data_IF_109190059094
#
_entry.id   IF_109190059094
#
_cell.length_a   1.000
_cell.length_b   1.000
_cell.length_c   1.000
_cell.angle_alpha   90.00
_cell.angle_beta   90.00
_cell.angle_gamma   90.00
#
_symmetry.space_group_name_H-M   'P 1'
#
loop_
_entity.id
_entity.type
_entity.pdbx_description
1 polymer ?
#
# COMPACT_ATOMS: atom_id res chain seq x y z
N UNK A 1 -23.32 -2.78 33.69
CA UNK A 1 -24.73 -2.36 33.30
C UNK A 1 -24.38 -2.40 31.91
N UNK A 2 -25.47 -3.47 31.32
CA UNK A 2 -25.30 -3.89 30.14
C UNK A 2 -25.76 -2.52 29.71
N UNK A 3 -25.13 -2.52 28.15
CA UNK A 3 -25.52 -1.02 27.21
C UNK A 3 -25.91 -1.83 26.01
N UNK A 4 -27.51 -2.17 26.07
CA UNK A 4 -27.75 -2.82 25.09
C UNK A 4 -27.69 -2.10 23.95
N UNK A 5 -26.97 -2.57 22.41
CA UNK A 5 -26.59 -2.26 21.44
C UNK A 5 -28.29 -1.24 21.06
N UNK A 6 -27.88 -0.32 20.30
CA UNK A 6 -28.85 0.38 19.57
C UNK A 6 -29.56 -0.40 18.52
N UNK A 7 -31.23 -0.68 18.58
CA UNK A 7 -31.50 -1.17 17.87
C UNK A 7 -31.57 -0.73 16.54
N UNK A 8 -31.34 -1.11 15.51
CA UNK A 8 -31.36 -0.73 14.06
C UNK A 8 -33.20 -0.03 13.92
N UNK A 9 -33.29 1.19 13.59
CA UNK A 9 -34.60 1.51 13.43
C UNK A 9 -35.76 1.18 11.93
N UNK A 10 -36.38 0.74 12.27
CA UNK A 10 -37.37 -0.22 11.58
C UNK A 10 -36.96 0.18 10.12
N UNK A 11 -37.76 -0.25 8.90
CA UNK A 11 -38.19 -0.06 7.40
C UNK A 11 -38.70 1.78 7.80
N UNK A 12 -39.72 1.35 8.24
CA UNK A 12 -40.86 2.44 8.29
C UNK A 12 -40.33 3.77 9.46
N UNK A 13 -39.26 3.32 10.11
CA UNK A 13 -38.75 4.51 10.31
C UNK A 13 -38.03 5.87 9.56
N UNK A 14 -37.27 4.76 8.62
CA UNK A 14 -36.28 5.36 8.03
C UNK A 14 -36.87 5.93 6.44
N UNK A 15 -38.32 5.58 6.02
CA UNK A 15 -39.10 6.09 5.00
C UNK A 15 -39.90 7.39 5.26
N UNK A 16 -39.85 8.59 4.63
CA UNK A 16 -40.04 9.53 3.94
C UNK A 16 -40.93 9.34 2.85
N UNK A 17 -42.35 9.68 2.89
CA UNK A 17 -43.59 10.02 1.50
C UNK A 17 -43.55 11.49 1.71
N UNK A 18 -43.47 11.91 0.18
CA UNK A 18 -44.07 13.22 0.11
C UNK A 18 -44.80 13.14 -1.69
N UNK A 19 -45.90 13.93 -1.54
CA UNK A 19 -46.40 14.45 -3.08
C UNK A 19 -45.41 15.16 -3.75
N UNK A 20 -45.20 14.81 -5.08
CA UNK A 20 -43.80 15.38 -5.47
C UNK A 20 -44.31 16.19 -6.96
N UNK A 21 -45.28 15.75 -7.63
CA UNK A 21 -45.99 16.33 -8.84
C UNK A 21 -47.46 15.76 -8.78
N UNK A 22 -48.17 16.68 -9.72
CA UNK A 22 -49.65 15.99 -10.07
C UNK A 22 -49.30 15.69 -11.40
N UNK A 23 -50.23 13.87 -11.78
CA UNK A 23 -50.23 13.59 -12.58
C UNK A 23 -50.38 14.04 -13.71
N UNK A 24 -51.48 15.02 -14.01
CA UNK A 24 -52.03 15.42 -15.10
C UNK A 24 -50.88 16.90 -15.23
N UNK A 25 -49.52 17.45 -14.78
CA UNK A 25 -48.58 18.55 -14.98
C UNK A 25 -47.22 17.51 -16.04
N UNK A 26 -47.72 15.79 -15.85
CA UNK A 26 -46.70 15.40 -16.34
C UNK A 26 -46.45 14.65 -17.52
N UNK A 27 -46.56 14.96 -18.56
CA UNK A 27 -46.95 14.00 -20.07
C UNK A 27 -45.82 13.09 -20.08
N UNK A 28 -45.81 11.98 -20.94
CA UNK A 28 -45.62 10.77 -21.27
C UNK A 28 -44.26 11.56 -22.03
N UNK A 29 -42.90 11.01 -21.38
CA UNK A 29 -41.69 11.09 -22.05
C UNK A 29 -41.03 12.32 -21.31
N UNK A 30 -41.67 12.99 -20.04
CA UNK A 30 -41.32 14.07 -19.08
C UNK A 30 -40.48 13.55 -18.21
N UNK A 31 -39.39 14.01 -17.32
CA UNK A 31 -38.44 14.31 -16.19
C UNK A 31 -39.13 15.08 -15.13
N UNK A 32 -39.28 14.92 -14.18
CA UNK A 32 -39.14 16.24 -13.00
C UNK A 32 -38.31 16.09 -11.43
N UNK A 33 -36.96 16.93 -11.49
CA UNK A 33 -36.77 16.53 -10.11
C UNK A 33 -36.90 17.23 -9.47
N UNK A 34 -36.93 16.64 -8.16
CA UNK A 34 -37.69 16.74 -6.71
C UNK A 34 -36.59 16.42 -5.74
N UNK A 35 -37.00 16.88 -4.09
CA UNK A 35 -36.62 16.16 -3.28
C UNK A 35 -37.89 15.82 -2.39
N UNK A 36 -37.46 14.45 -1.55
CA UNK A 36 -38.20 13.36 -0.92
C UNK A 36 -37.29 13.48 0.18
N UNK A 37 -37.41 13.53 0.89
CA UNK A 37 -36.54 14.20 2.71
C UNK A 37 -35.90 14.83 2.52
N UNK A 38 -34.43 13.96 2.44
CA UNK A 38 -32.68 14.92 2.30
C UNK A 38 -32.32 14.56 0.97
N UNK A 39 -33.36 13.45 0.10
CA UNK A 39 -32.80 12.62 -1.30
C UNK A 39 -33.53 13.69 -2.29
N UNK A 40 -32.47 13.89 -3.72
CA UNK A 40 -32.92 14.35 -4.79
C UNK A 40 -33.49 13.30 -5.53
N UNK A 41 -34.75 13.06 -5.98
CA UNK A 41 -35.27 12.26 -6.60
C UNK A 41 -35.20 12.44 -8.20
N UNK A 42 -35.72 11.53 -9.15
CA UNK A 42 -36.19 12.04 -10.34
C UNK A 42 -37.27 11.48 -10.94
N UNK A 43 -38.51 12.25 -10.72
CA UNK A 43 -39.63 11.40 -11.26
C UNK A 43 -39.79 11.48 -12.80
N UNK A 44 -40.34 10.13 -12.93
CA UNK A 44 -39.93 9.99 -14.62
C UNK A 44 -41.82 9.68 -15.00
N UNK A 45 -42.27 9.96 -15.94
CA UNK A 45 -43.50 9.42 -16.69
C UNK A 45 -43.13 9.08 -18.02
N UNK A 46 -43.02 7.66 -18.04
CA UNK A 46 -43.15 7.09 -19.33
C UNK A 46 -44.48 6.54 -19.26
N UNK A 47 -44.49 5.83 -20.99
CA UNK A 47 -46.03 5.07 -21.05
C UNK A 47 -46.68 3.77 -20.29
N UNK A 48 -45.58 2.86 -19.87
CA UNK A 48 -45.74 2.32 -18.51
C UNK A 48 -46.27 2.69 -17.23
N UNK A 49 -46.48 4.06 -16.49
CA UNK A 49 -46.30 4.42 -15.98
C UNK A 49 -45.58 5.69 -15.19
N UNK A 50 -45.88 6.01 -13.85
CA UNK A 50 -44.53 6.57 -12.84
C UNK A 50 -43.45 6.16 -12.05
N UNK A 51 -42.53 6.71 -12.54
CA UNK A 51 -41.52 5.81 -11.40
C UNK A 51 -40.22 7.32 -11.15
N UNK A 52 -39.64 6.47 -9.84
CA UNK A 52 -38.91 7.31 -9.65
C UNK A 52 -37.68 6.73 -9.18
N UNK A 53 -36.24 7.45 -9.17
CA UNK A 53 -34.99 6.97 -9.30
C UNK A 53 -34.01 8.09 -8.43
N UNK A 54 -33.00 7.89 -7.89
CA UNK A 54 -31.93 8.79 -7.35
C UNK A 54 -31.50 9.82 -8.65
N UNK A 55 -31.51 10.85 -8.33
CA UNK A 55 -31.26 12.18 -9.02
C UNK A 55 -29.94 12.22 -9.41
N UNK A 56 -28.86 11.63 -8.69
CA UNK A 56 -27.65 11.84 -8.94
C UNK A 56 -26.99 10.20 -9.99
N UNK A 57 -26.55 10.55 -10.94
CA UNK A 57 -25.86 9.18 -11.60
C UNK A 57 -24.82 8.55 -10.43
N UNK A 58 -25.18 7.47 -10.08
CA UNK A 58 -24.37 6.45 -9.60
C UNK A 58 -22.74 6.93 -10.32
N UNK A 59 -22.58 7.08 -11.31
CA UNK A 59 -21.24 7.36 -12.03
C UNK A 59 -20.22 8.26 -11.23
N UNK A 60 -20.71 9.48 -11.15
CA UNK A 60 -19.87 11.13 -10.79
C UNK A 60 -21.16 11.91 -10.30
N UNK A 61 -22.27 11.60 -9.78
CA UNK A 61 -23.12 12.66 -9.41
C UNK A 61 -24.05 13.18 -10.05
N UNK A 62 -23.82 12.86 -11.78
CA UNK A 62 -24.25 13.92 -12.27
C UNK A 62 -26.01 13.95 -12.21
N UNK A 63 -26.68 15.38 -12.22
CA UNK A 63 -28.42 15.48 -12.06
C UNK A 63 -28.85 14.39 -13.35
N UNK A 64 -29.66 13.33 -13.11
CA UNK A 64 -30.13 12.13 -14.05
C UNK A 64 -31.68 13.31 -14.46
N UNK A 65 -32.11 14.07 -13.86
CA UNK A 65 -33.21 14.57 -14.79
C UNK A 65 -32.96 15.30 -15.62
N UNK A 66 -31.87 15.86 -15.70
CA UNK A 66 -31.38 16.75 -17.13
C UNK A 66 -30.51 15.32 -18.24
N UNK A 67 -31.32 14.48 -18.00
CA UNK A 67 -30.79 13.35 -18.85
C UNK A 67 -31.80 13.34 -20.30
N UNK A 68 -32.39 12.33 -21.14
CA UNK A 68 -32.97 12.52 -21.86
C UNK A 68 -33.44 11.24 -22.03
N UNK A 69 -35.03 10.62 -22.16
CA UNK A 69 -35.43 9.52 -21.78
C UNK A 69 -35.92 9.28 -22.83
N UNK A 70 -35.62 7.95 -23.52
CA UNK A 70 -35.88 7.19 -24.24
C UNK A 70 -37.11 5.71 -24.46
N UNK A 71 -38.07 5.92 -24.36
CA UNK A 71 -39.36 5.15 -23.67
C UNK A 71 -39.39 4.70 -22.09
N UNK A 72 -38.72 3.73 -22.30
CA UNK A 72 -38.18 3.39 -20.58
C UNK A 72 -36.98 3.59 -20.43
N UNK A 73 -35.49 4.03 -20.67
CA UNK A 73 -34.83 4.26 -20.91
C UNK A 73 -34.01 6.24 -20.38
N UNK A 74 -33.74 6.13 -19.33
CA UNK A 74 -32.81 7.29 -19.08
C UNK A 74 -31.78 7.37 -18.97
N UNK A 75 -31.24 8.09 -20.24
CA UNK A 75 -29.77 8.68 -20.53
C UNK A 75 -28.93 9.42 -19.83
N UNK A 76 -28.36 9.11 -18.89
CA UNK A 76 -27.22 10.46 -18.20
C UNK A 76 -26.37 11.03 -19.28
N UNK A 77 -26.43 12.65 -19.14
CA UNK A 77 -25.83 13.27 -20.25
C UNK A 77 -24.52 13.82 -20.50
N UNK A 78 -23.83 13.29 -19.21
CA UNK A 78 -22.62 13.69 -19.02
C UNK A 78 -21.81 12.29 -19.78
N UNK A 79 -21.77 11.09 -19.38
CA UNK A 79 -21.31 9.80 -20.03
C UNK A 79 -21.48 8.97 -20.49
N UNK A 80 -23.00 9.34 -20.91
CA UNK A 80 -24.36 8.46 -21.47
C UNK A 80 -24.73 6.92 -20.59
N UNK A 81 -24.20 7.01 -19.65
CA UNK A 81 -24.68 5.71 -18.22
C UNK A 81 -26.85 5.78 -18.79
N UNK A 82 -27.38 4.60 -18.90
CA UNK A 82 -28.19 4.53 -19.26
C UNK A 82 -29.31 3.39 -18.37
N UNK A 83 -30.08 3.36 -17.82
CA UNK A 83 -30.80 3.24 -16.59
C UNK A 83 -32.32 2.50 -17.23
N UNK A 84 -33.08 1.66 -16.55
CA UNK A 84 -34.60 1.32 -16.91
C UNK A 84 -34.85 2.44 -16.20
N UNK A 85 -36.09 3.42 -16.58
CA UNK A 85 -36.86 3.89 -15.50
C UNK A 85 -37.60 3.20 -14.08
N UNK A 86 -38.19 1.82 -14.46
CA UNK A 86 -38.91 1.05 -13.69
C UNK A 86 -38.40 0.71 -12.08
N UNK A 87 -36.77 0.17 -12.46
CA UNK A 87 -36.46 -0.41 -11.35
C UNK A 87 -34.92 0.56 -10.90
N UNK A 88 -34.38 1.09 -12.21
CA UNK A 88 -33.16 1.56 -11.74
C UNK A 88 -32.19 0.54 -12.67
N UNK A 89 -32.29 -0.19 -13.52
CA UNK A 89 -31.25 -1.00 -13.12
C UNK A 89 -30.02 -0.73 -14.81
N UNK A 90 -28.78 -0.64 -14.36
CA UNK A 90 -28.60 0.05 -15.36
C UNK A 90 -28.00 -0.75 -16.74
N UNK A 91 -28.62 -0.57 -18.30
CA UNK A 91 -28.21 -1.23 -19.00
C UNK A 91 -27.04 -0.96 -20.33
N UNK A 92 -26.39 0.22 -19.63
CA UNK A 92 -25.22 0.78 -20.37
C UNK A 92 -24.38 1.70 -19.00
N UNK A 93 -23.04 1.55 -18.45
CA UNK A 93 -22.05 1.43 -17.33
C UNK A 93 -22.28 0.25 -15.63
N UNK A 94 -22.14 0.23 -15.04
CA UNK A 94 -21.41 -0.66 -14.45
C UNK A 94 -22.54 -0.45 -12.92
N UNK A 95 -23.63 0.03 -12.26
CA UNK A 95 -24.16 0.31 -11.31
C UNK A 95 -25.67 0.71 -11.50
N UNK A 96 -25.98 0.30 -10.66
CA UNK A 96 -27.79 0.23 -10.63
C UNK A 96 -27.99 2.19 -10.23
N UNK A 97 -28.89 2.46 -10.25
CA UNK A 97 -28.92 3.93 -9.66
C UNK A 97 -30.51 3.30 -8.91
N UNK A 98 -30.62 3.59 -7.42
CA UNK A 98 -31.54 3.77 -6.81
C UNK A 98 -33.33 3.67 -7.16
N UNK A 99 -33.61 2.99 -6.91
CA UNK A 99 -35.31 3.22 -7.41
C UNK A 99 -36.08 3.10 -6.49
N UNK A 100 -37.00 4.04 -6.30
CA UNK A 100 -37.91 4.49 -4.86
C UNK A 100 -39.64 4.05 -5.46
N UNK A 101 -40.46 3.51 -4.57
CA UNK A 101 -41.30 3.36 -4.80
C UNK A 101 -42.34 4.54 -4.85
N UNK A 102 -43.75 4.28 -5.94
CA UNK A 102 -44.30 5.42 -6.33
C UNK A 102 -45.64 4.76 -6.60
N UNK A 103 -46.65 6.13 -5.80
CA UNK A 103 -48.14 5.50 -6.03
C UNK A 103 -48.71 6.84 -6.63
N UNK A 104 -49.77 7.05 -7.22
CA UNK A 104 -50.76 7.77 -7.69
C UNK A 104 -51.87 7.54 -6.78
N UNK A 105 -52.20 8.54 -6.17
CA UNK A 105 -53.48 8.90 -5.60
C UNK A 105 -54.29 10.47 -6.23
N UNK A 106 -55.52 9.96 -7.03
CA UNK A 106 -56.22 11.32 -7.73
C UNK A 106 -55.12 11.81 -8.69
N UNK A 107 -55.01 12.90 -8.97
CA UNK A 107 -53.71 13.41 -9.38
C UNK A 107 -52.18 13.67 -8.59
N UNK A 108 -52.35 13.23 -7.22
CA UNK A 108 -50.67 13.36 -6.48
C UNK A 108 -49.77 12.41 -7.05
N UNK A 109 -49.11 12.54 -7.31
CA UNK A 109 -47.93 11.39 -7.53
C UNK A 109 -46.96 11.35 -5.94
N UNK A 110 -47.28 10.31 -5.03
CA UNK A 110 -46.36 10.21 -4.13
C UNK A 110 -45.18 9.42 -4.59
N UNK A 111 -43.85 9.86 -4.14
CA UNK A 111 -43.00 8.97 -3.64
C UNK A 111 -42.40 8.99 -2.48
N UNK A 112 -41.87 7.12 -2.01
CA UNK A 112 -41.63 6.76 -0.82
C UNK A 112 -39.97 6.61 -1.08
N UNK A 113 -39.20 6.93 0.12
CA UNK A 113 -37.88 7.18 -0.04
C UNK A 113 -37.38 6.37 1.09
N UNK A 114 -36.90 5.46 1.15
CA UNK A 114 -36.33 4.31 2.28
C UNK A 114 -34.69 4.45 2.27
N UNK A 115 -34.50 5.11 3.37
CA UNK A 115 -32.75 5.67 3.55
C UNK A 115 -32.20 4.42 3.40
N UNK A 116 -31.15 3.74 3.14
CA UNK A 116 -30.51 2.81 3.15
C UNK A 116 -30.17 2.26 4.46
N UNK A 117 -29.74 1.63 5.50
CA UNK A 117 -28.70 1.03 6.97
C UNK A 117 -27.26 1.24 6.20
N UNK A 118 -26.39 1.42 7.50
CA UNK A 118 -25.20 1.24 7.12
C UNK A 118 -25.10 0.07 6.75
N UNK A 119 -25.57 -1.40 7.32
CA UNK A 119 -25.31 -2.66 6.86
C UNK A 119 -25.66 -2.93 5.41
N UNK A 120 -26.82 -2.17 4.98
CA UNK A 120 -27.30 -2.43 3.44
C UNK A 120 -26.40 -1.77 2.54
N UNK A 121 -25.65 -0.14 3.08
CA UNK A 121 -24.51 0.33 2.29
C UNK A 121 -23.57 -0.68 2.26
N UNK A 122 -22.81 -0.95 3.01
CA UNK A 122 -21.36 -1.51 3.39
C UNK A 122 -22.08 -2.99 2.38
N UNK A 123 -23.21 -3.87 2.85
CA UNK A 123 -22.84 -4.81 1.55
C UNK A 123 -22.91 -4.73 0.21
N UNK A 124 -23.80 -3.81 -0.44
CA UNK A 124 -23.46 -3.20 -1.73
C UNK A 124 -22.67 -2.63 -2.28
N UNK A 125 -22.07 -2.28 -1.60
CA UNK A 125 -20.19 -1.09 -1.85
C UNK A 125 -19.21 -2.39 -1.86
N UNK A 126 -18.93 -3.64 -0.96
CA UNK A 126 -17.68 -4.35 -0.84
C UNK A 126 -17.72 -4.65 -2.20
N UNK A 127 -18.47 -5.84 -2.93
CA UNK A 127 -18.54 -6.34 -4.14
C UNK A 127 -18.49 -5.32 -5.18
N UNK A 128 -18.82 -4.09 -5.19
CA UNK A 128 -18.39 -3.07 -6.02
C UNK A 128 -17.27 -2.12 -6.45
N UNK A 129 -16.52 -2.08 -5.00
CA UNK A 129 -15.02 -2.10 -5.26
C UNK A 129 -14.02 -3.08 -5.47
N UNK A 130 -14.48 -4.18 -5.73
CA UNK A 130 -14.10 -5.87 -5.75
C UNK A 130 -13.77 -5.55 -6.81
N UNK A 131 -14.98 -5.21 -7.97
CA UNK A 131 -14.80 -5.32 -9.37
C UNK A 131 -13.78 -3.85 -10.00
N UNK A 132 -14.35 -2.17 -9.68
CA UNK A 132 -13.54 -1.75 -9.93
C UNK A 132 -11.88 -1.92 -9.57
N UNK A 133 -11.85 -3.44 -8.79
CA UNK A 133 -9.75 -3.14 -8.51
C UNK A 133 -9.35 -4.17 -10.18
N UNK A 134 -10.65 -5.26 -10.56
CA UNK A 134 -10.67 -6.48 -11.05
C UNK A 134 -10.53 -5.94 -12.77
N UNK A 135 -11.07 -4.48 -12.61
CA UNK A 135 -11.46 -4.14 -14.44
C UNK A 135 -10.38 -2.87 -14.44
N UNK A 136 -9.41 -2.53 -13.44
CA UNK A 136 -8.56 -1.55 -13.34
C UNK A 136 -9.21 -0.29 -13.57
N UNK A 137 -10.71 0.03 -13.15
CA UNK A 137 -11.95 1.12 -12.42
C UNK A 137 -11.14 2.06 -12.11
N UNK A 138 -10.31 2.61 -12.19
CA UNK A 138 -9.31 3.95 -10.88
C UNK A 138 -10.65 4.80 -10.39
N UNK A 139 -11.64 5.33 -11.45
CA UNK A 139 -12.87 6.35 -11.06
C UNK A 139 -13.68 5.25 -9.80
N UNK A 140 -14.00 3.79 -10.18
CA UNK A 140 -14.85 2.93 -9.41
C UNK A 140 -14.30 2.82 -7.90
N UNK A 141 -12.86 2.32 -8.29
CA UNK A 141 -12.13 2.19 -6.86
C UNK A 141 -12.32 3.50 -6.19
N UNK A 142 -11.96 4.98 -6.66
CA UNK A 142 -12.12 5.98 -5.68
C UNK A 142 -13.19 6.50 -5.74
N UNK A 143 -14.51 6.22 -5.63
CA UNK A 143 -15.53 6.47 -5.20
C UNK A 143 -16.45 5.24 -4.29
N UNK A 144 -15.87 4.16 -4.84
CA UNK A 144 -16.60 3.06 -3.77
C UNK A 144 -15.41 3.15 -2.47
N UNK A 145 -14.06 3.62 -2.36
CA UNK A 145 -13.80 3.90 -1.04
C UNK A 145 -14.36 4.81 -0.64
N UNK A 146 -14.65 5.90 -0.99
CA UNK A 146 -15.05 7.03 -0.38
C UNK A 146 -16.44 6.61 0.39
N UNK A 147 -17.72 6.22 -0.41
CA UNK A 147 -18.42 6.01 -0.16
C UNK A 147 -18.45 4.73 1.17
N UNK A 148 -17.38 3.62 0.91
CA UNK A 148 -17.17 2.77 2.12
C UNK A 148 -17.14 3.77 3.32
N UNK A 149 -15.95 4.61 3.57
CA UNK A 149 -15.64 5.38 4.35
C UNK A 149 -16.58 6.62 4.65
N UNK A 150 -17.50 7.39 4.12
CA UNK A 150 -18.89 7.58 4.48
C UNK A 150 -19.58 6.28 5.11
N UNK A 151 -19.66 5.61 4.60
CA UNK A 151 -20.62 4.57 5.27
C UNK A 151 -19.10 3.72 6.54
N UNK A 152 -18.55 4.49 7.22
CA UNK A 152 -17.99 3.86 8.40
C UNK A 152 -16.95 2.85 8.14
N UNK A 153 -16.74 1.87 6.64
CA UNK A 153 -15.71 1.20 7.01
C UNK A 153 -14.46 1.50 7.54
N UNK A 154 -13.13 1.00 7.59
CA UNK A 154 -11.69 1.16 7.98
C UNK A 154 -11.15 1.24 7.44
N UNK A 155 -10.00 2.15 6.83
CA UNK A 155 -8.99 2.24 5.54
C UNK A 155 -8.30 0.93 5.98
N UNK A 156 -8.45 -0.13 6.83
CA UNK A 156 -7.64 -1.35 6.40
C UNK A 156 -8.58 -2.30 6.45
N UNK A 157 -9.94 -2.46 6.32
CA UNK A 157 -10.56 -3.02 5.53
C UNK A 157 -10.79 -3.25 4.34
N UNK A 158 -10.73 -1.58 3.68
CA UNK A 158 -10.73 -1.18 2.29
C UNK A 158 -9.85 -1.81 2.03
N UNK A 159 -8.76 -1.69 2.27
CA UNK A 159 -7.17 -2.43 1.79
C UNK A 159 -6.81 -3.50 2.30
N UNK A 160 -7.61 -4.20 2.68
CA UNK A 160 -8.07 -5.92 2.74
C UNK A 160 -8.51 -6.56 1.27
N UNK A 161 -9.44 -5.61 0.77
CA UNK A 161 -9.86 -6.36 -0.55
C UNK A 161 -8.85 -5.84 -1.40
N UNK A 162 -7.88 -4.76 -1.58
CA UNK A 162 -7.00 -5.23 -2.58
C UNK A 162 -6.02 -6.02 -2.85
N UNK A 163 -5.43 -6.48 -1.20
CA UNK A 163 -4.58 -7.35 -0.88
C UNK A 163 -5.09 -8.54 -1.24
N UNK A 164 -6.15 -8.93 -0.45
CA UNK A 164 -6.73 -10.52 -1.28
C UNK A 164 -6.64 -10.32 -2.97
N UNK A 165 -7.13 -9.28 -3.45
CA UNK A 165 -6.75 -9.21 -5.46
C UNK A 165 -5.58 -9.37 -5.51
N UNK A 166 -4.77 -8.82 -5.03
CA UNK A 166 -3.50 -8.31 -5.62
C UNK A 166 -2.66 -9.31 -5.29
N UNK A 167 -1.70 -9.91 -4.14
CA UNK A 167 -1.23 -10.49 -3.47
C UNK A 167 -1.26 -12.25 -3.99
N UNK A 168 -2.25 -12.90 -4.63
CA UNK A 168 -2.36 -14.28 -4.83
C UNK A 168 -2.11 -14.11 -6.38
N UNK A 169 -2.46 -12.42 -7.17
CA UNK A 169 -2.23 -12.52 -8.59
C UNK A 169 -0.62 -11.96 -8.84
N UNK A 170 0.63 -11.63 -7.64
CA UNK A 170 1.86 -11.16 -7.74
C UNK A 170 2.52 -12.28 -8.31
N UNK A 171 3.22 -12.38 -9.20
CA UNK A 171 3.95 -13.49 -10.14
C UNK A 171 5.09 -13.78 -9.21
N UNK A 172 5.43 -13.00 -8.63
CA UNK A 172 7.33 -12.75 -7.59
C UNK A 172 6.99 -12.75 -6.43
N UNK A 173 5.60 -13.27 -5.62
CA UNK A 173 5.51 -12.24 -4.39
C UNK A 173 5.35 -11.14 -4.23
N UNK A 174 5.16 -10.74 -3.11
CA UNK A 174 5.34 -9.35 -2.71
C UNK A 174 5.92 -8.84 -3.45
N UNK A 175 5.55 -7.54 -4.19
CA UNK A 175 5.92 -6.16 -4.85
C UNK A 175 5.77 -5.03 -4.78
N UNK A 176 6.14 -3.68 -5.08
CA UNK A 176 6.08 -2.60 -5.10
C UNK A 176 5.31 -2.11 -4.66
N UNK A 177 3.67 -2.47 -5.29
CA UNK A 177 2.19 -2.05 -5.03
C UNK A 177 2.19 -2.46 -3.27
N UNK A 178 2.51 -3.67 -2.89
CA UNK A 178 2.08 -3.88 -1.20
C UNK A 178 3.21 -2.80 -0.64
N UNK A 179 4.04 -2.58 -0.91
CA UNK A 179 5.28 -1.63 0.08
C UNK A 179 4.51 -0.43 -0.31
N UNK A 180 4.51 0.09 -1.46
CA UNK A 180 3.46 1.50 -1.40
C UNK A 180 2.11 1.51 -0.81
N UNK A 181 1.59 0.61 -0.81
CA UNK A 181 0.17 0.18 -0.31
C UNK A 181 0.53 0.64 1.81
N UNK A 182 1.42 -0.05 2.01
CA UNK A 182 1.41 0.04 3.36
C UNK A 182 1.91 1.08 3.80
N UNK A 183 2.36 1.99 3.33
CA UNK A 183 3.02 3.75 3.70
C UNK A 183 1.89 4.38 3.03
N UNK A 184 1.16 4.30 2.29
CA UNK A 184 -0.14 4.55 1.49
C UNK A 184 -0.99 5.09 3.01
N UNK A 185 -1.55 3.39 3.53
CA UNK A 185 -2.40 3.29 4.58
C UNK A 185 -1.75 4.48 5.87
N UNK A 186 -0.82 4.79 6.42
CA UNK A 186 0.12 5.18 7.05
C UNK A 186 -0.24 6.38 6.93
N UNK A 187 -0.39 6.75 5.52
CA UNK A 187 -0.21 8.11 4.66
C UNK A 187 -1.40 8.83 5.16
N UNK A 188 -2.72 8.07 5.35
CA UNK A 188 -3.98 8.05 5.35
C UNK A 188 -4.77 8.49 6.86
N UNK A 189 -3.33 8.30 7.87
CA UNK A 189 -3.86 8.51 9.15
C UNK A 189 -3.92 10.60 9.24
N UNK A 190 -2.78 10.86 8.63
CA UNK A 190 -2.90 12.27 8.04
C UNK A 190 -3.98 13.19 7.46
N UNK A 191 -5.08 12.39 7.14
CA UNK A 191 -6.32 12.60 6.04
C UNK A 191 -7.19 12.76 7.21
N UNK A 192 -8.41 13.47 6.61
CA UNK A 192 -9.51 13.60 7.34
C UNK A 192 -10.50 12.96 6.66
N UNK A 193 -11.69 12.41 7.42
CA UNK A 193 -12.65 11.11 7.26
C UNK A 193 -12.30 10.96 5.37
N UNK A 194 -13.64 11.27 4.25
CA UNK A 194 -13.54 11.20 2.93
C UNK A 194 -12.08 11.77 2.46
N UNK A 195 -11.12 12.52 3.16
CA UNK A 195 -10.11 12.72 2.33
C UNK A 195 -8.75 11.29 2.67
N UNK A 196 -8.96 10.32 3.09
CA UNK A 196 -8.91 9.40 3.15
C UNK A 196 -8.47 8.57 1.72
N UNK A 197 -9.57 8.76 1.05
CA UNK A 197 -9.81 7.92 -0.31
C UNK A 197 -8.66 8.59 -1.07
N UNK A 198 -7.61 9.55 -1.43
CA UNK A 198 -6.82 10.14 -1.43
C UNK A 198 -5.87 8.70 -2.14
N UNK A 199 -4.79 8.58 -0.72
CA UNK A 199 -3.98 7.68 -0.80
C UNK A 199 -4.62 6.13 -0.59
N UNK A 200 -5.56 5.82 -0.33
CA UNK A 200 -6.25 4.41 -0.28
C UNK A 200 -6.74 4.17 -1.70
N UNK A 201 -7.40 4.68 -2.94
CA UNK A 201 -7.48 4.77 -4.31
C UNK A 201 -6.67 4.56 -4.61
N UNK A 202 -5.39 5.24 -4.31
CA UNK A 202 -3.98 4.97 -5.17
C UNK A 202 -2.94 3.81 -5.08
N UNK A 203 -3.37 3.36 -3.48
CA UNK A 203 -2.88 1.85 -2.76
C UNK A 203 -3.92 0.88 -3.86
N UNK A 204 -4.89 0.90 -3.72
CA UNK A 204 -5.88 0.17 -4.53
C UNK A 204 -5.77 0.06 -5.76
N UNK A 205 -5.47 1.26 -7.05
CA UNK A 205 -4.97 0.81 -8.05
C UNK A 205 -3.58 0.40 -8.54
N UNK A 206 -2.90 0.99 -7.45
CA UNK A 206 -1.84 -0.04 -7.44
C UNK A 206 -1.55 -1.43 -7.62
N UNK A 207 -2.22 -2.57 -7.16
CA UNK A 207 -2.58 -3.71 -6.98
C UNK A 207 -3.58 -3.77 -8.33
N UNK A 208 -4.33 -2.93 -8.68
CA UNK A 208 -5.64 -3.22 -9.76
C UNK A 208 -4.68 -3.45 -11.31
N UNK A 209 -3.32 -2.08 -11.17
CA UNK A 209 -2.45 -1.88 -12.65
C UNK A 209 -1.64 -3.15 -12.52
N UNK A 210 -0.69 -2.97 -11.09
CA UNK A 210 0.42 -4.63 -11.21
C UNK A 210 -0.29 -5.69 -11.32
N UNK A 211 -1.23 -6.34 -11.03
CA UNK A 211 -2.23 -7.47 -11.87
C UNK A 211 -3.33 -8.01 -12.75
N UNK A 212 -2.90 -6.52 -13.58
CA UNK A 212 -4.48 -6.92 -14.32
C UNK A 212 -4.15 -8.20 -15.33
N UNK A 213 -5.37 -8.33 -15.73
CA UNK A 213 -5.17 -9.52 -16.54
C UNK A 213 -4.35 -10.97 -15.87
N UNK A 214 -4.03 -11.05 -14.51
CA UNK A 214 -3.27 -11.81 -14.34
C UNK A 214 -4.32 -12.95 -13.34
N UNK A 215 -4.13 -14.20 -13.40
CA UNK A 215 -4.90 -15.59 -12.72
C UNK A 215 -4.02 -14.89 -11.07
N UNK A 216 -4.94 -15.74 -9.84
CA UNK A 216 -4.12 -16.30 -8.94
C UNK A 216 -3.39 -17.65 -9.16
N UNK A 217 -2.15 -17.21 -8.83
CA UNK A 217 -1.10 -18.48 -8.43
C UNK A 217 -1.60 -19.28 -7.56
N UNK A 218 -1.44 -20.72 -7.45
CA UNK A 218 -1.49 -21.86 -6.75
C UNK A 218 -0.56 -21.91 -5.51
N UNK A 219 -1.28 -21.73 -4.49
CA UNK A 219 -0.80 -21.64 -2.57
C UNK A 219 -0.06 -23.42 -2.75
N UNK A 220 1.31 -23.81 -2.18
CA UNK A 220 1.28 -24.93 -1.91
C UNK A 220 0.71 -25.85 -0.74
N UNK A 221 0.88 -26.72 -1.14
CA UNK A 221 -0.22 -27.42 -0.08
C UNK A 221 0.57 -27.83 1.06
N UNK A 222 0.01 -27.47 2.35
CA UNK A 222 0.75 -27.55 3.67
C UNK A 222 1.29 -29.14 3.78
N UNK A 223 2.58 -29.16 4.33
CA UNK A 223 2.51 -30.40 4.56
C UNK A 223 3.11 -30.45 6.17
N UNK A 224 3.17 -31.65 6.79
CA UNK A 224 2.94 -31.67 7.77
C UNK A 224 4.94 -31.91 8.03
N UNK A 225 5.59 -30.70 8.34
CA UNK A 225 7.15 -30.89 8.24
C UNK A 225 7.45 -30.21 9.85
N UNK A 226 8.77 -30.74 10.40
CA UNK A 226 9.00 -29.40 11.59
C UNK A 226 9.16 -28.16 11.22
N UNK A 227 9.00 -27.20 11.88
CA UNK A 227 9.01 -26.03 12.30
C UNK A 227 9.85 -25.52 13.08
N UNK A 228 11.35 -25.36 11.77
CA UNK A 228 12.14 -24.90 12.51
C UNK A 228 13.01 -23.40 11.10
N UNK A 229 13.75 -22.80 11.74
CA UNK A 229 14.27 -21.71 11.21
C UNK A 229 15.13 -21.89 10.33
N UNK A 230 16.23 -23.31 10.68
CA UNK A 230 17.10 -23.48 9.16
C UNK A 230 16.36 -23.74 8.15
N UNK A 231 15.19 -25.10 8.56
CA UNK A 231 14.20 -25.38 7.15
C UNK A 231 13.75 -24.38 6.49
N UNK A 232 13.34 -22.86 7.50
CA UNK A 232 12.74 -22.02 6.11
C UNK A 232 13.94 -21.37 5.07
N UNK A 233 15.14 -21.29 6.15
CA UNK A 233 16.50 -20.43 5.22
C UNK A 233 16.92 -21.10 4.27
N UNK A 234 17.23 -22.72 4.72
CA UNK A 234 17.62 -23.56 3.83
C UNK A 234 16.96 -23.57 2.60
N UNK A 235 15.39 -23.44 2.38
CA UNK A 235 13.90 -23.91 1.35
C UNK A 235 14.57 -22.55 0.84
N UNK A 236 14.80 -20.82 1.30
CA UNK A 236 15.09 -20.03 0.71
C UNK A 236 16.30 -20.19 -0.56
N UNK A 237 17.95 -20.41 0.30
CA UNK A 237 18.50 -21.03 -0.66
C UNK A 237 19.10 -22.17 -1.39
N UNK A 238 18.20 -22.54 -1.42
CA UNK A 238 17.65 -23.85 -2.10
C UNK A 238 16.95 -23.42 -3.57
N UNK A 239 15.91 -22.38 -3.30
CA UNK A 239 15.00 -21.88 -4.30
C UNK A 239 14.08 -22.67 -4.40
N UNK A 240 13.81 -23.23 -3.47
CA UNK A 240 13.00 -23.77 -3.01
C UNK A 240 11.32 -22.83 -2.38
N UNK A 241 10.36 -22.50 -3.33
CA UNK A 241 9.21 -22.14 -2.98
C UNK A 241 8.13 -23.00 -2.12
N UNK A 242 7.89 -23.96 -2.57
CA UNK A 242 7.03 -24.95 -1.57
C UNK A 242 7.96 -25.17 -0.22
N UNK A 243 9.25 -25.47 -0.07
CA UNK A 243 9.32 -25.68 1.17
C UNK A 243 9.43 -24.01 2.08
N UNK A 244 9.58 -22.87 1.71
CA UNK A 244 9.65 -21.86 2.46
C UNK A 244 8.11 -21.53 2.80
N UNK A 245 7.34 -21.49 1.57
CA UNK A 245 5.79 -21.12 2.19
C UNK A 245 5.33 -22.01 3.06
N UNK A 246 5.78 -23.33 2.85
CA UNK A 246 5.35 -24.81 3.60
C UNK A 246 5.94 -24.10 4.84
N UNK A 247 6.80 -23.65 5.52
CA UNK A 247 7.70 -23.85 6.70
C UNK A 247 6.79 -22.70 7.34
N UNK A 248 6.49 -21.54 6.62
CA UNK A 248 6.04 -20.33 7.17
C UNK A 248 4.83 -20.22 8.11
N UNK A 249 3.62 -21.06 6.66
CA UNK A 249 2.44 -21.60 6.84
C UNK A 249 2.24 -22.45 7.96
N UNK A 250 2.99 -23.64 8.62
CA UNK A 250 3.06 -24.35 9.25
C UNK A 250 3.09 -23.54 10.38
N UNK A 251 3.93 -22.40 10.90
CA UNK A 251 4.77 -21.78 11.69
C UNK A 251 3.35 -20.86 12.55
N UNK A 252 2.38 -20.52 11.21
CA UNK A 252 1.23 -19.64 11.78
C UNK A 252 -0.35 -20.19 12.30
N UNK A 253 0.10 -21.89 12.07
CA UNK A 253 -0.96 -22.51 12.24
C UNK A 253 -1.08 -22.66 13.67
N UNK A 254 -0.40 -21.95 14.49
CA UNK A 254 0.08 -22.09 16.32
C UNK A 254 -1.27 -21.38 16.54
N UNK A 255 -1.73 -21.17 18.37
CA UNK A 255 -2.89 -20.84 18.68
C UNK A 255 -2.63 -19.22 18.96
N UNK A 256 -1.38 -18.87 19.11
CA UNK A 256 -0.66 -17.75 19.75
C UNK A 256 -0.35 -16.63 18.25
N UNK A 257 -1.44 -16.14 17.45
CA UNK A 257 -0.24 -15.31 16.54
C UNK A 257 0.80 -14.22 16.56
N UNK A 258 0.43 -13.88 18.20
CA UNK A 258 1.25 -12.59 17.83
C UNK A 258 2.56 -13.29 18.66
N UNK A 259 2.76 -14.31 19.12
CA UNK A 259 4.05 -15.20 19.53
C UNK A 259 4.67 -15.64 18.52
N UNK A 260 3.96 -16.30 17.51
CA UNK A 260 4.30 -16.74 16.20
C UNK A 260 4.63 -15.79 14.98
N UNK A 261 4.24 -13.87 15.41
CA UNK A 261 4.79 -13.53 14.14
C UNK A 261 5.85 -12.59 14.78
N UNK A 262 5.87 -12.91 15.70
CA UNK A 262 7.32 -12.14 16.55
C UNK A 262 8.43 -13.33 15.97
N UNK A 263 8.31 -14.67 16.19
CA UNK A 263 9.01 -15.83 15.77
C UNK A 263 9.47 -15.45 14.39
N UNK A 264 8.51 -15.51 13.21
CA UNK A 264 8.18 -15.55 12.12
C UNK A 264 9.15 -13.73 11.54
N UNK A 265 8.88 -13.09 12.20
CA UNK A 265 9.63 -11.72 11.88
C UNK A 265 11.51 -11.76 12.05
N UNK A 266 11.56 -12.73 13.42
CA UNK A 266 12.83 -12.83 13.46
C UNK A 266 13.45 -13.46 12.53
N UNK A 267 12.78 -14.99 12.10
CA UNK A 267 13.07 -15.74 10.95
C UNK A 267 13.35 -14.75 9.49
N UNK A 268 12.41 -13.98 9.24
CA UNK A 268 12.54 -12.87 7.73
C UNK A 268 13.90 -12.00 7.86
N UNK A 269 13.87 -11.27 9.22
CA UNK A 269 15.18 -10.90 9.61
C UNK A 269 16.38 -11.54 9.70
N UNK A 270 16.86 -12.83 9.89
CA UNK A 270 17.46 -13.13 9.65
C UNK A 270 17.76 -13.79 8.08
N UNK A 271 17.17 -14.60 6.96
CA UNK A 271 16.97 -14.74 6.16
C UNK A 271 16.98 -13.45 5.21
N UNK A 272 16.96 -12.43 5.16
CA UNK A 272 17.50 -11.10 4.39
C UNK A 272 18.17 -10.18 4.86
N UNK A 273 19.04 -10.35 5.72
CA UNK A 273 20.56 -10.38 6.32
C UNK A 273 21.70 -10.84 5.61
N UNK A 274 21.06 -12.47 5.04
CA UNK A 274 22.14 -12.86 4.32
C UNK A 274 22.52 -12.58 3.52
N UNK A 275 22.48 -12.14 2.51
CA UNK A 275 22.20 -11.45 0.98
C UNK A 275 21.57 -10.10 0.96
N UNK A 276 22.16 -9.61 -0.16
CA UNK A 276 21.35 -8.19 -0.36
C UNK A 276 20.43 -8.85 -1.85
N UNK A 277 19.71 -8.77 -1.28
CA UNK A 277 17.59 -9.25 -2.40
C UNK A 277 17.75 -8.47 -3.32
N UNK A 278 16.94 -8.51 -4.11
CA UNK A 278 16.42 -7.65 -5.21
C UNK A 278 17.02 -5.86 -4.63
N UNK A 279 17.88 -5.50 -4.82
CA UNK A 279 18.64 -4.04 -4.65
C UNK A 279 17.84 -3.45 -3.31
N UNK A 280 18.29 -4.77 -2.45
CA UNK A 280 17.89 -4.36 -0.76
C UNK A 280 16.36 -4.40 -0.56
N UNK A 281 15.53 -5.02 -1.90
CA UNK A 281 14.06 -5.10 -1.49
C UNK A 281 13.64 -6.38 -0.75
N UNK A 282 14.14 -7.28 -0.50
CA UNK A 282 14.49 -7.90 0.38
C UNK A 282 13.82 -7.54 2.18
N UNK A 283 14.65 -6.77 2.87
CA UNK A 283 14.75 -5.99 3.83
C UNK A 283 13.33 -5.12 4.11
N UNK A 284 13.71 -4.02 2.80
CA UNK A 284 12.42 -3.44 2.97
C UNK A 284 10.88 -3.68 2.77
N UNK A 285 10.78 -5.20 2.04
CA UNK A 285 9.41 -5.62 1.67
C UNK A 285 9.31 -6.82 3.31
N UNK A 286 10.00 -6.93 3.53
CA UNK A 286 10.11 -7.46 4.92
C UNK A 286 9.68 -6.57 6.18
N UNK A 287 10.53 -5.09 6.18
CA UNK A 287 9.85 -4.24 6.88
C UNK A 287 8.39 -3.84 7.37
N UNK A 288 7.98 -3.66 5.75
CA UNK A 288 6.69 -2.47 5.32
C UNK A 288 5.64 -4.09 5.40
N UNK A 289 5.94 -5.40 5.55
CA UNK A 289 5.23 -6.59 5.68
C UNK A 289 4.77 -6.73 7.16
N UNK A 290 5.43 -6.66 7.79
CA UNK A 290 5.69 -6.45 9.10
C UNK A 290 4.41 -5.29 9.73
N UNK A 291 5.05 -4.28 9.24
CA UNK A 291 4.29 -3.23 9.08
C UNK A 291 2.55 -3.11 8.86
N UNK A 292 2.61 -3.66 7.86
CA UNK A 292 1.00 -4.09 7.11
C UNK A 292 0.40 -5.17 8.08
N UNK A 293 1.20 -6.17 8.92
CA UNK A 293 0.74 -7.08 9.41
C UNK A 293 -0.15 -6.78 10.94
N UNK A 294 0.88 -5.92 11.43
CA UNK A 294 0.60 -5.06 12.71
C UNK A 294 -0.99 -4.11 12.49
N UNK A 295 -1.00 -3.98 11.14
CA UNK A 295 -2.42 -3.01 11.25
C UNK A 295 -3.31 -3.95 10.54
N UNK A 296 -3.12 -4.99 9.88
CA UNK A 296 -4.33 -5.88 8.89
C UNK A 296 -3.59 -7.06 9.57
N UNK A 297 -3.97 -7.86 10.53
CA UNK A 297 -3.74 -9.32 11.37
C UNK A 297 -4.49 -9.97 10.23
N UNK A 298 -5.84 -9.88 9.85
CA UNK A 298 -6.14 -10.91 9.01
C UNK A 298 -5.64 -11.25 7.75
N UNK A 299 -4.73 -10.68 7.42
CA UNK A 299 -3.92 -10.88 6.07
C UNK A 299 -2.64 -11.77 6.04
N UNK A 300 -2.12 -11.90 8.42
CA UNK A 300 -0.76 -12.27 7.91
C UNK A 300 -0.33 -13.27 7.15
N UNK A 301 -1.15 -14.69 7.24
CA UNK A 301 -1.04 -15.50 6.26
C UNK A 301 -0.44 -15.67 4.75
N UNK A 302 -1.67 -14.64 4.53
CA UNK A 302 -1.48 -14.33 2.86
C UNK A 302 -0.14 -13.05 2.38
N UNK A 303 0.49 -12.33 3.32
CA UNK A 303 1.30 -11.36 3.25
C UNK A 303 2.73 -12.17 3.68
N UNK A 304 2.92 -13.06 4.56
CA UNK A 304 4.03 -14.25 4.71
C UNK A 304 4.05 -14.88 3.61
N UNK A 305 3.34 -15.71 3.33
CA UNK A 305 3.53 -16.72 2.57
C UNK A 305 4.12 -16.24 1.22
N UNK A 306 3.77 -14.85 0.76
CA UNK A 306 4.07 -14.27 -0.61
C UNK A 306 5.42 -13.87 -0.22
N UNK A 307 5.79 -12.53 1.13
CA UNK A 307 6.70 -12.58 1.42
C UNK A 307 7.98 -14.15 1.32
N UNK A 308 8.00 -14.68 2.25
CA UNK A 308 8.95 -16.60 0.99
C UNK A 308 9.04 -16.04 0.34
N UNK A 309 7.93 -16.36 -0.66
CA UNK A 309 8.29 -16.42 -2.09
C UNK A 309 8.81 -15.36 -2.51
N UNK A 310 8.66 -14.01 -2.61
CA UNK A 310 9.59 -12.88 -2.72
C UNK A 310 11.00 -13.26 -2.59
N UNK A 311 11.31 -13.78 -1.28
CA UNK A 311 12.56 -14.23 -0.92
C UNK A 311 13.01 -15.51 -1.90
N UNK A 312 12.40 -16.07 -2.20
CA UNK A 312 12.77 -17.39 -2.85
C UNK A 312 13.21 -16.98 -3.98
N UNK A 313 12.73 -16.11 -5.10
CA UNK A 313 12.97 -15.62 -6.27
C UNK A 313 13.58 -14.45 -6.18
N UNK A 314 14.82 -13.85 -4.87
CA UNK A 314 15.14 -12.80 -5.16
C UNK A 314 16.75 -13.03 -5.28
N UNK A 315 16.66 -12.27 -6.28
CA UNK A 315 18.12 -12.04 -7.01
C UNK A 315 19.39 -11.53 -5.92
N UNK A 316 20.60 -12.35 -6.06
CA UNK A 316 21.79 -11.98 -4.65
C UNK A 316 22.55 -11.22 -5.63
N UNK A 317 22.11 -9.44 -5.19
CA UNK A 317 22.76 -8.84 -5.92
C UNK A 317 24.29 -8.55 -5.35
N UNK A 318 24.57 -9.13 -4.28
CA UNK A 318 25.87 -9.39 -3.43
C UNK A 318 26.46 -10.12 -3.91
N UNK A 319 26.34 -10.61 -4.70
CA UNK A 319 26.95 -11.70 -5.75
C UNK A 319 27.60 -11.11 -7.18
N UNK A 320 27.22 -9.27 -7.48
CA UNK A 320 27.47 -8.92 -8.28
C UNK A 320 29.31 -8.48 -8.44
N UNK A 321 29.80 -8.27 -9.21
CA UNK A 321 31.05 -7.66 -9.04
C UNK A 321 31.78 -6.57 -8.31
N UNK A 322 30.84 -5.46 -8.29
CA UNK A 322 30.50 -4.08 -8.12
C UNK A 322 30.60 -4.05 -6.02
N UNK A 323 29.70 -5.11 -5.68
CA UNK A 323 29.98 -5.00 -4.35
C UNK A 323 31.09 -6.25 -3.88
N UNK A 324 31.81 -6.61 -4.39
CA UNK A 324 32.85 -7.44 -4.07
C UNK A 324 34.01 -7.09 -2.90
N UNK A 325 33.84 -6.06 -2.85
CA UNK A 325 35.03 -4.90 -2.27
C UNK A 325 34.29 -4.84 -0.88
N UNK A 326 33.21 -4.42 -0.97
CA UNK A 326 32.30 -4.13 0.35
C UNK A 326 32.16 -5.45 0.96
N UNK A 327 31.60 -6.50 0.39
CA UNK A 327 31.24 -7.81 0.94
C UNK A 327 31.88 -8.11 1.78
N UNK A 328 33.37 -8.30 1.28
CA UNK A 328 34.48 -8.96 1.75
C UNK A 328 34.84 -8.51 2.79
N UNK A 329 34.98 -6.84 3.24
CA UNK A 329 34.91 -6.11 4.24
C UNK A 329 33.70 -6.28 5.02
N UNK A 330 32.24 -6.32 4.99
CA UNK A 330 31.32 -6.78 5.83
C UNK A 330 31.61 -8.13 6.24
N UNK A 331 31.96 -9.10 5.31
CA UNK A 331 32.31 -10.64 5.84
C UNK A 331 33.80 -10.95 6.95
N UNK A 332 34.38 -9.65 6.74
CA UNK A 332 35.61 -9.79 7.78
C UNK A 332 35.28 -8.82 9.16
N UNK A 333 34.07 -8.79 9.25
CA UNK A 333 33.64 -8.02 10.85
C UNK A 333 33.00 -9.42 11.31
N UNK A 334 33.75 -9.28 12.87
CA UNK A 334 32.95 -9.87 13.91
C UNK A 334 31.53 -8.95 14.40
N UNK A 335 30.64 -9.59 13.51
CA UNK A 335 29.13 -9.39 13.78
C UNK A 335 28.63 -9.67 15.01
N UNK A 336 29.02 -10.66 16.44
CA UNK A 336 28.26 -10.56 17.39
C UNK A 336 28.93 -9.14 18.34
N UNK A 337 30.62 -9.12 18.03
CA UNK A 337 31.24 -8.08 18.97
C UNK A 337 30.82 -6.66 17.96
N UNK A 338 30.55 -6.50 17.00
CA UNK A 338 29.79 -5.22 16.78
C UNK A 338 28.63 -4.99 17.26
N UNK A 339 27.55 -5.85 17.39
CA UNK A 339 26.20 -5.86 17.73
C UNK A 339 26.11 -5.21 19.02
N UNK A 340 27.13 -6.49 20.02
CA UNK A 340 27.67 -6.30 21.57
C UNK A 340 28.64 -4.51 21.88
N UNK A 341 28.54 -3.67 20.29
CA UNK A 341 29.35 -2.69 21.03
C UNK A 341 28.53 -1.55 21.46
N UNK A 342 28.37 -0.29 22.69
CA UNK A 342 27.83 0.45 23.52
C UNK A 342 27.58 1.10 22.44
N UNK A 343 26.50 1.92 22.61
CA UNK A 343 25.84 2.87 21.88
C UNK A 343 26.17 3.95 22.42
N UNK A 344 25.09 5.22 22.29
CA UNK A 344 25.41 7.02 22.34
C UNK A 344 24.79 7.06 23.69
N UNK A 345 23.59 6.33 23.83
CA UNK A 345 23.22 6.73 24.99
C UNK A 345 24.12 5.94 26.10
N UNK A 346 24.94 4.82 25.87
CA UNK A 346 25.62 4.51 27.03
C UNK A 346 27.31 5.66 27.13
N UNK A 347 27.90 5.49 25.75
CA UNK A 347 28.81 6.57 25.78
C UNK A 347 29.10 8.06 25.69
N UNK A 348 27.38 8.50 25.73
CA UNK A 348 27.84 9.96 25.09
C UNK A 348 28.56 10.17 23.55
N UNK A 349 28.68 9.26 22.66
CA UNK A 349 28.94 9.65 21.15
C UNK A 349 27.95 10.68 20.84
N UNK A 350 28.80 11.27 19.57
CA UNK A 350 27.94 11.97 18.41
C UNK A 350 28.70 12.07 17.21
N UNK A 351 28.26 12.42 16.39
CA UNK A 351 29.00 13.01 14.91
C UNK A 351 28.31 14.22 15.11
N UNK A 352 28.87 14.90 16.20
CA UNK A 352 28.45 16.41 15.69
C UNK A 352 29.34 17.08 14.31
N UNK A 353 30.43 16.84 14.39
CA UNK A 353 31.12 17.37 13.46
C UNK A 353 30.66 17.01 11.71
N UNK A 354 29.62 15.71 11.51
CA UNK A 354 29.18 15.11 10.96
C UNK A 354 30.59 14.06 9.54
N UNK A 355 31.60 13.98 10.47
CA UNK A 355 32.71 13.44 9.68
C UNK A 355 32.03 12.11 9.50
N UNK A 356 31.70 11.31 10.05
CA UNK A 356 31.60 10.07 9.68
C UNK A 356 30.21 10.00 8.46
N UNK A 357 29.20 11.11 8.63
CA UNK A 357 28.66 11.35 7.53
C UNK A 357 29.24 11.67 6.29
N UNK A 358 30.27 12.52 6.45
CA UNK A 358 31.05 13.12 5.45
C UNK A 358 31.88 12.16 4.71
N UNK A 359 32.38 11.27 5.51
CA UNK A 359 33.16 9.79 5.05
C UNK A 359 32.63 8.95 4.31
N UNK A 360 31.15 8.33 4.48
CA UNK A 360 30.37 7.73 3.82
C UNK A 360 29.94 8.49 2.30
N UNK A 361 29.72 9.63 2.27
CA UNK A 361 29.55 10.54 1.21
C UNK A 361 30.83 10.61 0.12
N UNK A 362 32.29 11.10 0.80
CA UNK A 362 32.79 11.08 0.15
C UNK A 362 34.39 10.35 0.00
N UNK A 363 34.08 9.02 0.60
CA UNK A 363 35.36 8.00 0.70
C UNK A 363 35.44 7.47 -1.07
N UNK A 364 36.93 7.04 -1.49
CA UNK A 364 37.12 6.64 -2.62
C UNK A 364 36.40 4.65 -2.59
N UNK A 365 35.95 4.19 -1.35
CA UNK A 365 36.04 2.62 -1.23
C UNK A 365 34.57 3.08 -0.41
N UNK A 366 33.91 1.96 -0.06
CA UNK A 366 33.03 1.92 1.09
C UNK A 366 33.20 1.58 2.72
N UNK A 367 33.48 2.84 3.43
CA UNK A 367 34.35 2.87 4.59
C UNK A 367 33.77 1.93 5.64
N UNK A 368 33.57 0.55 5.14
CA UNK A 368 33.42 -0.58 6.56
C UNK A 368 34.05 -0.21 7.53
N UNK A 369 35.44 -0.29 7.48
CA UNK A 369 35.90 -0.74 8.54
C UNK A 369 36.42 0.33 9.17
N UNK A 370 36.12 1.83 9.20
CA UNK A 370 36.18 3.00 9.71
C UNK A 370 34.92 2.90 10.24
N UNK A 371 33.25 2.85 10.03
CA UNK A 371 32.28 2.65 10.72
C UNK A 371 32.52 1.74 11.41
N UNK A 372 32.77 0.71 11.49
CA UNK A 372 33.24 -1.03 12.77
C UNK A 372 33.83 -0.06 13.67
N UNK A 373 34.77 0.40 13.10
CA UNK A 373 36.00 1.11 14.43
C UNK A 373 35.03 1.95 14.99
N UNK A 374 34.19 2.99 14.42
CA UNK A 374 33.22 4.30 15.17
C UNK A 374 32.42 3.64 16.30
N UNK A 375 32.05 2.45 15.20
CA UNK A 375 30.86 1.60 16.37
C UNK A 375 31.29 1.16 17.59
N UNK A 376 32.42 -0.01 17.31
CA UNK A 376 33.32 -0.44 18.99
C UNK A 376 34.25 1.28 19.67
N UNK A 377 34.36 2.28 19.22
CA UNK A 377 34.62 3.16 20.13
C UNK A 377 33.68 4.08 20.10
N UNK A 378 32.56 3.78 20.58
CA UNK A 378 31.12 4.10 20.99
C UNK A 378 30.58 4.70 20.75
N UNK A 379 30.04 4.56 19.07
CA UNK A 379 28.58 4.63 18.09
C UNK A 379 28.01 3.79 18.55
N UNK A 380 28.42 2.44 18.33
CA UNK A 380 27.72 1.34 18.51
C UNK A 380 26.66 1.63 17.19
N UNK A 381 25.87 0.18 17.06
CA UNK A 381 25.20 -0.03 15.94
C UNK A 381 23.64 0.91 15.65
N UNK A 382 23.38 1.42 17.16
CA UNK A 382 22.49 2.87 16.79
C UNK A 382 23.16 4.05 15.65
N UNK A 383 24.58 4.09 16.61
CA UNK A 383 25.23 4.94 15.67
C UNK A 383 25.34 5.31 14.21
N UNK A 384 25.73 3.93 14.05
CA UNK A 384 25.61 3.99 12.63
C UNK A 384 24.38 3.95 11.99
N UNK A 385 23.21 3.36 12.40
CA UNK A 385 22.04 3.28 11.65
C UNK A 385 21.40 4.77 11.81
N UNK A 386 21.97 5.67 12.93
CA UNK A 386 22.09 7.43 12.72
C UNK A 386 22.62 7.94 11.39
N UNK A 387 24.08 7.38 11.32
CA UNK A 387 25.22 8.18 10.69
C UNK A 387 24.47 7.82 8.73
N UNK A 388 24.38 6.15 8.70
CA UNK A 388 23.86 6.31 7.58
C UNK A 388 22.45 6.95 7.24
N UNK A 389 21.46 6.65 7.99
CA UNK A 389 19.95 7.61 7.83
C UNK A 389 20.49 9.11 7.56
N UNK A 390 21.35 9.52 8.12
CA UNK A 390 21.78 11.25 8.15
C UNK A 390 22.26 11.56 6.33
N UNK A 391 23.21 9.99 6.31
CA UNK A 391 23.86 10.19 4.71
C UNK A 391 22.89 10.12 3.81
N UNK A 392 21.91 9.33 4.05
CA UNK A 392 20.87 9.22 2.86
C UNK A 392 20.22 10.37 2.84
N UNK A 393 19.64 11.13 3.99
CA UNK A 393 19.19 12.23 4.07
C UNK A 393 19.95 13.17 3.44
N UNK A 394 20.97 13.66 3.38
CA UNK A 394 22.03 14.20 2.85
C UNK A 394 21.97 14.27 0.93
N UNK A 395 22.20 12.57 0.86
CA UNK A 395 21.70 12.25 -0.79
C UNK A 395 20.24 12.77 -1.07
N UNK A 396 19.21 12.51 -0.52
CA UNK A 396 18.16 13.27 -1.39
C UNK A 396 17.62 14.18 -1.21
N UNK A 397 18.34 14.99 -0.14
CA UNK A 397 18.48 16.80 -0.08
C UNK A 397 19.35 17.46 -1.14
N UNK A 398 20.24 16.53 -1.73
CA UNK A 398 21.42 17.38 -2.95
C UNK A 398 21.11 16.65 -4.10
N UNK A 399 20.51 15.64 -4.07
CA UNK A 399 19.64 15.11 -5.43
C UNK A 399 19.49 15.75 -6.53
N UNK A 400 20.02 15.93 -7.69
CA UNK A 400 19.90 16.61 -9.16
C UNK A 400 18.84 16.09 -10.08
N UNK A 401 18.02 16.93 -9.58
CA UNK A 401 16.28 16.18 -10.89
C UNK A 401 16.95 16.49 -12.41
N UNK A 402 18.21 16.85 -12.82
CA UNK A 402 18.33 16.95 -13.90
C UNK A 402 18.83 15.59 -14.51
N UNK A 403 19.26 14.62 -13.21
CA UNK A 403 19.51 13.34 -13.49
C UNK A 403 19.00 12.26 -13.91
N UNK A 404 17.35 12.68 -13.90
CA UNK A 404 16.18 12.04 -14.32
C UNK A 404 16.41 11.84 -15.62
N UNK A 405 16.71 12.89 -16.33
CA UNK A 405 16.62 13.35 -17.70
C UNK A 405 17.62 12.81 -18.83
N UNK A 406 18.79 12.46 -17.92
CA UNK A 406 19.86 11.92 -18.46
C UNK A 406 19.64 10.36 -18.76
N UNK A 407 19.24 9.99 -20.34
CA UNK A 407 19.46 8.81 -20.55
C UNK A 407 21.00 7.94 -20.47
N UNK A 408 21.73 8.96 -20.42
CA UNK A 408 23.50 8.15 -20.30
C UNK A 408 23.27 7.64 -18.87
N UNK A 409 22.43 8.08 -17.79
CA UNK A 409 22.76 7.88 -16.47
C UNK A 409 21.93 6.54 -16.07
N UNK A 410 22.60 5.75 -15.22
CA UNK A 410 21.91 4.38 -14.77
C UNK A 410 21.59 4.58 -13.22
N UNK A 411 21.61 5.49 -12.82
CA UNK A 411 20.91 6.44 -11.43
C UNK A 411 20.73 6.97 -11.58
N UNK A 412 19.37 7.28 -10.71
CA UNK A 412 18.64 8.12 -10.64
C UNK A 412 17.74 8.15 -9.35
N UNK A 413 16.57 8.89 -9.05
CA UNK A 413 15.53 9.27 -8.30
C UNK A 413 15.48 7.55 -7.27
N UNK A 414 15.33 6.53 -7.98
CA UNK A 414 14.91 5.47 -7.46
C UNK A 414 16.34 4.92 -5.88
N UNK A 415 17.29 5.52 -6.44
CA UNK A 415 18.37 4.80 -5.99
C UNK A 415 18.63 5.90 -4.40
N UNK A 416 18.23 6.76 -4.92
CA UNK A 416 18.59 8.00 -3.96
C UNK A 416 17.45 7.63 -2.10
N UNK A 417 16.06 7.35 -2.78
CA UNK A 417 15.26 7.05 -1.78
C UNK A 417 14.97 5.80 -1.54
N UNK A 418 16.10 4.50 -2.29
CA UNK A 418 16.42 3.02 -1.90
C UNK A 418 17.17 3.25 -0.55
N UNK A 419 18.25 4.24 -0.07
CA UNK A 419 19.06 3.92 0.76
C UNK A 419 18.66 4.14 1.90
N UNK A 420 17.35 5.41 1.47
CA UNK A 420 16.35 5.80 2.73
C UNK A 420 15.59 4.66 3.48
N UNK A 421 14.68 4.02 2.38
CA UNK A 421 13.89 3.37 2.70
C UNK A 421 14.64 1.29 3.55
N UNK A 422 15.91 1.33 2.67
CA UNK A 422 16.92 0.17 3.45
C UNK A 422 17.51 0.97 4.72
N UNK A 423 17.35 2.21 5.21
CA UNK A 423 18.23 2.53 6.53
C UNK A 423 16.79 2.24 7.14
N UNK A 424 15.77 2.92 6.92
CA UNK A 424 14.16 2.68 7.59
C UNK A 424 14.16 0.85 8.36
N UNK A 425 14.68 0.18 7.17
CA UNK A 425 14.22 -1.31 7.51
C UNK A 425 15.16 -1.69 8.48
N UNK A 426 16.34 -1.37 7.93
CA UNK A 426 17.90 -1.96 8.84
C UNK A 426 17.38 -1.14 10.51
N UNK A 427 16.91 0.18 10.75
CA UNK A 427 16.41 0.38 11.91
C UNK A 427 15.48 -0.04 12.84
N UNK A 428 13.82 -0.94 11.98
CA UNK A 428 12.96 -1.55 12.41
C UNK A 428 13.67 -2.82 12.40
N UNK A 429 14.76 -3.74 12.07
CA UNK A 429 15.58 -5.19 12.35
C UNK A 429 16.29 -4.79 13.53
N UNK A 430 16.97 -3.87 13.93
CA UNK A 430 17.58 -3.56 14.93
C UNK A 430 16.28 -4.00 16.14
N UNK A 431 15.70 -2.89 16.09
CA UNK A 431 14.62 -2.18 16.93
C UNK A 431 13.62 -3.60 17.26
N UNK A 432 13.50 -4.48 16.77
CA UNK A 432 12.84 -6.07 16.68
C UNK A 432 13.29 -7.09 17.37
N UNK A 433 14.98 -7.37 16.49
CA UNK A 433 15.79 -7.86 16.80
C UNK A 433 17.08 -7.50 16.83
N UNK A 434 17.41 -7.02 17.91
CA UNK A 434 18.95 -6.58 17.62
C UNK A 434 20.19 -7.48 17.91
N UNK A 435 20.78 -7.79 16.90
CA UNK A 435 22.17 -8.65 16.93
C UNK A 435 22.92 -8.33 15.49
N UNK A 436 23.70 -10.12 15.86
CA UNK A 436 24.72 -9.92 14.30
C UNK A 436 23.59 -9.87 13.28
N UNK A 437 22.87 -10.48 13.26
CA UNK A 437 21.95 -10.41 11.92
C UNK A 437 21.30 -8.78 11.17
N UNK A 438 20.69 -8.25 12.44
CA UNK A 438 20.46 -6.69 12.23
C UNK A 438 21.96 -5.78 12.22
N UNK A 439 22.62 -5.94 12.70
CA UNK A 439 24.18 -5.26 12.70
C UNK A 439 24.23 -5.27 11.30
N UNK A 440 24.53 -6.58 10.68
CA UNK A 440 24.31 -6.62 9.01
C UNK A 440 24.35 -6.11 8.27
N UNK A 441 22.83 -5.66 8.23
CA UNK A 441 21.45 -4.96 7.45
C UNK A 441 22.09 -3.58 7.83
N UNK A 442 23.06 -2.90 8.56
CA UNK A 442 23.26 -1.82 8.82
C UNK A 442 24.66 -1.38 7.85
N UNK A 443 25.39 -2.11 7.97
CA UNK A 443 26.96 -2.51 6.73
C UNK A 443 26.29 -2.56 4.94
N UNK A 444 25.02 -3.51 5.20
CA UNK A 444 24.65 -3.20 3.99
C UNK A 444 23.97 -1.79 3.64
N UNK A 445 23.36 -1.02 4.46
CA UNK A 445 22.86 0.14 4.40
C UNK A 445 24.50 0.87 3.42
N UNK A 446 25.08 1.25 4.59
CA UNK A 446 26.51 1.83 4.69
C UNK A 446 26.78 1.63 2.90
N UNK A 447 26.84 0.66 2.75
CA UNK A 447 27.40 0.07 1.56
C UNK A 447 26.58 0.79 0.32
N UNK A 448 24.94 0.92 0.51
CA UNK A 448 24.28 1.71 -0.45
C UNK A 448 24.28 3.05 -0.70
N UNK A 449 24.11 3.23 0.79
CA UNK A 449 24.55 4.86 1.01
C UNK A 449 25.97 5.40 0.07
N UNK A 450 27.02 5.03 0.07
CA UNK A 450 28.34 5.17 -0.22
C UNK A 450 28.05 4.93 -2.03
N UNK A 451 27.36 4.25 -2.58
CA UNK A 451 27.10 3.32 -3.93
C UNK A 451 25.91 4.66 -4.32
N UNK A 452 24.89 4.62 -3.82
CA UNK A 452 24.02 5.59 -4.45
C UNK A 452 24.35 6.89 -5.01
N UNK A 453 25.70 7.52 -4.87
CA UNK A 453 26.22 9.03 -5.13
C UNK A 453 27.20 9.14 -6.41
N UNK A 454 27.69 7.87 -6.91
CA UNK A 454 28.56 7.46 -7.93
C UNK A 454 28.32 7.31 -9.20
N UNK A 455 29.24 8.39 -9.97
CA UNK A 455 28.82 8.30 -11.64
C UNK A 455 30.17 6.98 -12.16
N UNK A 456 29.05 5.59 -12.43
CA UNK A 456 30.12 4.90 -13.55
C UNK A 456 30.59 5.39 -14.48
N UNK A 457 31.34 6.15 -14.66
CA UNK A 457 32.00 6.61 -15.57
C UNK A 457 32.96 5.64 -16.24
N UNK A 458 32.56 4.75 -17.13
CA UNK A 458 33.20 3.67 -17.91
C UNK A 458 34.74 3.47 -18.58
N UNK A 459 35.10 4.60 -17.79
CA UNK A 459 36.86 4.43 -18.24
C UNK A 459 37.54 4.75 -16.62
N UNK A 460 38.35 3.52 -16.34
CA UNK A 460 39.14 3.11 -15.33
C UNK A 460 40.03 4.01 -15.86
N UNK A 461 39.93 5.14 -15.07
CA UNK A 461 41.35 6.42 -14.86
C UNK A 461 41.08 7.66 -14.55
N UNK A 462 39.80 8.05 -14.63
CA UNK A 462 39.11 9.29 -14.20
C UNK A 462 38.43 9.56 -13.10
N UNK A 463 39.02 10.40 -11.93
CA UNK A 463 38.40 10.78 -10.65
C UNK A 463 36.89 11.15 -11.07
N UNK A 464 36.23 10.70 -10.40
CA UNK A 464 34.64 10.67 -10.36
C UNK A 464 33.97 11.99 -10.54
N UNK A 465 33.99 12.53 -11.79
CA UNK A 465 33.48 14.19 -11.78
C UNK A 465 32.15 14.82 -11.79
N UNK A 466 31.25 13.92 -10.76
CA UNK A 466 30.14 14.43 -10.12
C UNK A 466 30.25 13.82 -8.66
N UNK A 467 30.42 13.72 -7.43
CA UNK A 467 30.29 14.77 -6.72
C UNK A 467 31.25 15.95 -6.08
N UNK A 468 31.51 16.60 -6.61
CA UNK A 468 32.66 17.86 -6.02
C UNK A 468 31.00 18.17 -5.35
N UNK A 469 31.53 18.14 -3.73
CA UNK A 469 30.01 18.82 -2.78
C UNK A 469 30.04 20.05 -3.60
N UNK A 470 28.73 20.20 -3.83
CA UNK A 470 27.70 20.77 -4.19
C UNK A 470 27.68 22.02 -3.28
N UNK A 471 27.93 23.59 -2.98
CA UNK A 471 27.78 24.03 -1.87
C UNK A 471 26.31 24.21 -1.52
N UNK A 472 26.29 23.54 -0.49
CA UNK A 472 24.79 24.06 0.62
C UNK A 472 24.67 25.74 -0.12
N UNK A 473 23.79 25.86 -0.70
CA UNK A 473 23.32 27.37 -0.96
C UNK A 473 23.07 27.88 0.26
N UNK A 474 23.66 28.73 1.50
CA UNK A 474 24.03 29.51 2.53
C UNK A 474 22.65 29.70 3.10
N UNK A 475 21.98 29.51 2.86
CA UNK A 475 20.32 29.60 3.52
C UNK A 475 19.50 28.72 4.37
N UNK A 476 20.45 27.09 4.34
CA UNK A 476 19.71 26.17 4.99
C UNK A 476 21.18 25.80 6.21
N UNK A 477 21.46 26.62 7.17
CA UNK A 477 22.50 25.92 8.02
C UNK A 477 21.81 26.95 9.43
#
# INVERSE_FOLDING_TARGET
MSTSAPTTPSASDRTVEAAVASASEMAIGSTKMTTVGERRVVVIRTASGFHALDNACPHQGYGLATGSLDGELLTCQWHNWKFRASDGTCVIGEENVASHQVRVDGDAVIVSVTEPTTEEKLTALWPSLQRGIERDYRGQIARDTARLLDAGASPEDILTVGLRHGLPRSEWGMGHDMAVATDLLHLADGFDDIEKTLPLAHALSGFSESTRDRVPHDVPARVDAPVDQAAFIDAIEAEDVDGAVNTIRALLASDDLGAVLATARSWFIDAVSRHHYNYGHGAIYTQKAFTLIERVPQVAELVVTELAMTLVYGTREDTLPYMRKANRAIDGVDLYVLAAAPGPATTGWNDADNSLVDLLLDADHAPIDELVNAALNGAGVLGLINTVSLAAAHRLLRFDLTIERDRHEEFGWLDITHVMTYANAARWAWTYAPGPRAARLVLLTAFLAFDSGRRHDGSAGTTPSCLRLWPVTSSLR
#
